data_IF_483486083724
#
_entry.id   IF_483486083724
#
_cell.length_a   1.000
_cell.length_b   1.000
_cell.length_c   1.000
_cell.angle_alpha   90.00
_cell.angle_beta   90.00
_cell.angle_gamma   90.00
#
_symmetry.space_group_name_H-M   'P 1'
#
loop_
_entity.id
_entity.type
_entity.pdbx_description
1 polymer ?
#
# COMPACT_ATOMS: atom_id res chain seq x y z
N UNK A 1 4.39 -7.31 -16.12
CA UNK A 1 4.97 -6.21 -16.32
C UNK A 1 5.02 -6.04 -17.45
N UNK A 2 5.09 -7.13 -18.55
CA UNK A 2 5.51 -6.68 -20.33
C UNK A 2 4.43 -5.17 -20.47
N UNK A 3 3.05 -5.71 -20.49
CA UNK A 3 1.89 -5.29 -20.18
C UNK A 3 2.25 -3.70 -19.94
N UNK A 4 2.44 -3.66 -19.08
CA UNK A 4 2.81 -2.14 -18.79
C UNK A 4 4.16 -1.38 -18.90
N UNK A 5 5.23 -1.91 -19.26
CA UNK A 5 6.12 -1.16 -20.29
C UNK A 5 5.68 -1.43 -21.45
N UNK A 6 5.21 -1.97 -22.56
CA UNK A 6 4.36 -2.13 -23.99
C UNK A 6 3.47 -0.80 -23.81
N UNK A 7 2.34 -0.54 -22.50
CA UNK A 7 1.58 0.66 -22.88
C UNK A 7 2.52 1.79 -22.43
N UNK A 8 3.37 2.07 -21.53
CA UNK A 8 4.88 3.14 -21.25
C UNK A 8 5.25 3.59 -22.78
N UNK A 9 5.52 1.99 -23.68
CA UNK A 9 6.45 2.52 -24.49
C UNK A 9 5.48 3.43 -26.00
N UNK A 10 4.35 2.83 -25.66
CA UNK A 10 3.35 3.65 -26.46
C UNK A 10 3.05 4.98 -26.31
N UNK A 11 3.34 5.21 -25.20
CA UNK A 11 2.89 6.84 -24.32
C UNK A 11 4.44 7.48 -24.81
N UNK A 12 5.52 7.18 -24.38
CA UNK A 12 6.60 7.84 -24.49
C UNK A 12 7.63 7.88 -26.25
N UNK A 13 7.21 6.51 -26.99
CA UNK A 13 7.64 6.62 -28.10
C UNK A 13 8.94 5.82 -28.43
N UNK A 14 9.49 5.38 -27.23
CA UNK A 14 10.29 4.22 -27.02
C UNK A 14 10.39 3.25 -25.62
N UNK A 15 10.81 2.14 -26.15
CA UNK A 15 10.96 1.35 -24.64
C UNK A 15 11.61 1.37 -24.16
N UNK A 16 11.25 2.06 -22.34
CA UNK A 16 12.30 2.25 -21.37
C UNK A 16 13.00 0.76 -21.18
N UNK A 17 14.45 0.85 -20.56
CA UNK A 17 15.03 -0.08 -20.74
C UNK A 17 14.85 -1.13 -19.17
N UNK A 18 15.10 -2.26 -19.61
CA UNK A 18 14.67 -3.07 -18.79
C UNK A 18 14.89 -3.53 -17.07
N UNK A 19 15.69 -2.63 -16.82
CA UNK A 19 15.92 -2.39 -15.42
C UNK A 19 14.79 -1.44 -14.73
N UNK A 20 14.07 -0.86 -15.14
CA UNK A 20 12.72 -0.05 -14.96
C UNK A 20 11.80 -1.16 -14.74
N UNK A 21 11.61 -2.01 -15.20
CA UNK A 21 10.72 -3.35 -15.62
C UNK A 21 10.61 -3.81 -14.14
N UNK A 22 12.12 -4.44 -13.47
CA UNK A 22 13.01 -4.34 -12.13
C UNK A 22 12.63 -3.64 -10.94
N UNK A 23 12.80 -2.64 -11.10
CA UNK A 23 12.42 -1.33 -10.35
C UNK A 23 10.98 -1.66 -9.96
N UNK A 24 10.44 -1.40 -10.57
CA UNK A 24 8.47 -1.31 -10.17
C UNK A 24 7.57 -2.61 -10.26
N UNK A 25 8.47 -3.49 -10.54
CA UNK A 25 7.75 -4.81 -10.54
C UNK A 25 8.16 -5.44 -8.87
N UNK A 26 9.70 -5.13 -8.37
CA UNK A 26 10.18 -5.91 -7.10
C UNK A 26 10.81 -4.89 -6.19
N UNK A 27 11.51 -3.90 -6.87
CA UNK A 27 12.37 -3.04 -5.68
C UNK A 27 10.91 -2.02 -4.95
N UNK A 28 10.05 -1.13 -5.72
CA UNK A 28 9.04 -0.40 -5.28
C UNK A 28 8.47 -1.37 -4.47
N UNK A 29 7.85 -2.22 -4.47
CA UNK A 29 6.80 -2.96 -3.34
C UNK A 29 7.57 -3.62 -2.01
N UNK A 30 9.14 -4.35 -2.51
CA UNK A 30 9.75 -4.24 -1.49
C UNK A 30 10.08 -3.28 -0.38
N UNK A 31 10.75 -2.23 -1.05
CA UNK A 31 11.02 -0.60 -0.29
C UNK A 31 9.58 -0.28 0.41
N UNK A 32 8.54 -0.39 -0.50
CA UNK A 32 7.31 0.02 0.30
C UNK A 32 7.08 -0.71 1.49
N UNK A 33 6.71 -2.17 1.44
CA UNK A 33 6.83 -2.91 2.37
C UNK A 33 7.77 -2.81 3.83
N UNK A 34 9.29 -2.71 3.33
CA UNK A 34 10.22 -2.28 4.52
C UNK A 34 10.08 -1.02 5.20
N UNK A 35 9.61 -0.08 4.37
CA UNK A 35 9.01 1.01 5.51
C UNK A 35 8.26 0.99 6.09
N UNK A 36 7.07 0.44 5.55
CA UNK A 36 5.75 -0.01 6.14
C UNK A 36 6.36 -0.43 7.18
N UNK A 37 7.05 -1.69 7.64
CA UNK A 37 7.37 -2.83 8.62
C UNK A 37 7.81 -2.19 9.90
N UNK A 38 9.14 -0.83 8.91
CA UNK A 38 9.78 -0.22 10.09
C UNK A 38 8.92 0.64 10.83
N UNK A 39 8.11 1.44 10.16
CA UNK A 39 7.62 2.06 10.61
C UNK A 39 6.44 1.40 11.74
N UNK A 40 5.85 0.31 11.75
CA UNK A 40 5.14 -0.24 12.72
C UNK A 40 6.11 -1.04 13.77
N UNK A 41 7.27 -1.52 13.60
CA UNK A 41 8.01 -2.02 14.83
C UNK A 41 8.70 -0.54 15.51
N UNK A 42 9.22 0.29 14.89
CA UNK A 42 9.67 1.65 15.72
C UNK A 42 8.52 2.43 16.03
N UNK A 43 7.74 2.22 16.07
CA UNK A 43 6.02 2.53 16.91
C UNK A 43 6.52 2.70 18.37
N UNK A 44 7.08 4.21 18.29
CA UNK A 44 7.15 4.70 19.70
C UNK A 44 5.19 5.17 20.21
N UNK A 45 4.93 4.82 21.38
CA UNK A 45 4.05 5.87 22.01
C UNK A 45 3.72 7.42 21.88
N UNK A 46 3.65 7.91 21.21
CA UNK A 46 3.25 9.51 20.74
C UNK A 46 2.90 10.29 22.07
N UNK A 47 4.25 10.53 22.56
CA UNK A 47 4.33 11.53 23.95
C UNK A 47 4.31 13.12 23.39
N UNK A 48 3.34 13.67 23.82
CA UNK A 48 3.33 15.15 23.39
C UNK A 48 3.93 15.50 25.06
N UNK A 49 5.15 16.67 24.59
CA UNK A 49 5.56 17.24 25.41
C UNK A 49 6.86 16.66 26.73
N UNK A 50 6.74 15.51 26.95
CA UNK A 50 7.56 14.28 27.54
C UNK A 50 7.03 14.17 28.89
N UNK A 51 5.63 14.78 29.05
CA UNK A 51 4.87 14.76 30.47
C UNK A 51 3.49 14.27 30.20
N UNK A 52 2.97 14.29 28.86
CA UNK A 52 1.70 13.92 28.35
C UNK A 52 1.95 12.65 27.40
N UNK A 53 1.72 11.48 28.48
CA UNK A 53 1.24 10.29 27.78
C UNK A 53 0.25 10.04 26.85
N UNK A 54 -0.37 10.26 25.60
CA UNK A 54 -1.39 10.26 25.26
C UNK A 54 -2.09 8.68 25.20
N UNK A 55 -3.74 8.68 25.87
CA UNK A 55 -4.38 7.86 26.15
C UNK A 55 -4.69 7.10 25.11
N UNK A 56 -4.79 5.51 26.20
CA UNK A 56 -4.96 4.21 24.76
C UNK A 56 -6.26 4.75 23.71
N UNK A 57 -6.62 5.07 24.35
CA UNK A 57 -8.50 5.39 23.11
C UNK A 57 -7.69 5.97 21.86
N UNK A 58 -7.11 7.28 22.37
CA UNK A 58 -6.45 8.50 21.54
C UNK A 58 -5.62 7.49 20.24
N UNK A 59 -5.05 6.52 20.73
CA UNK A 59 -3.79 5.70 19.90
C UNK A 59 -4.33 4.73 18.97
N UNK A 60 -5.40 4.17 19.65
CA UNK A 60 -6.07 3.33 18.86
C UNK A 60 -7.39 4.31 17.47
N UNK A 61 -7.99 5.19 17.98
CA UNK A 61 -8.22 6.33 16.98
C UNK A 61 -7.78 7.06 16.23
N UNK A 62 -6.32 6.93 16.26
CA UNK A 62 -5.38 7.23 15.15
C UNK A 62 -5.08 6.24 14.02
N UNK A 63 -4.53 4.87 14.80
CA UNK A 63 -4.60 3.57 13.77
C UNK A 63 -5.81 3.67 13.05
N UNK A 64 -7.29 3.69 13.65
CA UNK A 64 -8.21 3.63 12.62
C UNK A 64 -8.52 4.18 11.74
N UNK A 65 -8.07 5.61 11.95
CA UNK A 65 -8.23 6.67 10.78
C UNK A 65 -6.91 6.69 10.36
N UNK A 66 -5.89 5.91 10.65
CA UNK A 66 -4.58 5.47 9.53
C UNK A 66 -5.23 4.46 8.58
N UNK A 67 -5.56 3.54 8.99
CA UNK A 67 -6.29 2.07 8.34
C UNK A 67 -7.44 2.36 7.59
N UNK A 68 -8.65 3.36 8.09
CA UNK A 68 -9.76 3.45 7.43
C UNK A 68 -9.34 3.84 6.04
N UNK A 69 -7.93 4.33 5.41
CA UNK A 69 -7.76 4.77 4.07
C UNK A 69 -7.04 3.75 3.46
N UNK A 70 -6.36 2.26 4.39
CA UNK A 70 -6.10 1.47 3.55
C UNK A 70 -6.77 0.39 3.04
N UNK A 71 -7.81 0.46 4.18
CA UNK A 71 -8.87 -0.49 3.95
C UNK A 71 -9.97 -0.70 2.98
N UNK A 72 -10.18 1.27 2.28
CA UNK A 72 -10.65 0.91 1.37
C UNK A 72 -10.67 0.35 -0.32
N UNK A 73 -9.00 -0.37 -0.23
CA UNK A 73 -8.55 -0.99 -1.29
C UNK A 73 -9.42 -2.33 -1.22
N UNK A 74 -8.84 -3.40 -0.22
CA UNK A 74 -9.57 -4.54 0.30
C UNK A 74 -11.10 -4.53 0.05
N UNK A 75 -11.18 -3.70 0.70
CA UNK A 75 -13.36 -3.57 0.91
C UNK A 75 -13.40 -3.41 -0.29
N UNK A 76 -13.11 -2.81 -1.65
CA UNK A 76 -13.49 -2.42 -2.64
C UNK A 76 -13.41 -4.17 -3.71
N UNK A 77 -12.32 -4.50 -3.34
CA UNK A 77 -11.56 -6.30 -3.96
C UNK A 77 -12.78 -6.81 -3.41
N UNK A 78 -12.99 -6.97 -2.25
CA UNK A 78 -14.18 -8.45 -1.46
C UNK A 78 -15.49 -7.71 -2.03
N UNK A 79 -15.90 -6.38 -2.13
CA UNK A 79 -17.10 -6.27 -1.86
C UNK A 79 -17.24 -6.03 -3.87
N UNK A 80 -16.61 -6.22 -4.98
CA UNK A 80 -16.41 -6.46 -6.05
C UNK A 80 -16.51 -7.92 -6.57
N UNK A 81 -15.82 -8.83 -5.66
CA UNK A 81 -15.27 -10.16 -5.70
C UNK A 81 -16.93 -11.02 -5.09
N UNK A 82 -17.49 -10.66 -4.29
CA UNK A 82 -18.94 -10.81 -3.78
C UNK A 82 -19.77 -11.05 -4.39
N UNK A 83 -20.07 -9.51 -5.79
CA UNK A 83 -20.85 -8.66 -6.12
C UNK A 83 -21.06 -9.29 -7.69
N UNK A 84 -19.73 -9.88 -8.28
CA UNK A 84 -19.46 -10.75 -9.37
C UNK A 84 -19.89 -12.03 -9.30
N UNK A 85 -21.20 -11.98 -10.35
CA UNK A 85 -21.62 -12.98 -10.80
C UNK A 85 -20.90 -14.17 -11.95
N UNK A 86 -20.15 -14.85 -11.14
CA UNK A 86 -18.80 -15.53 -11.49
C UNK A 86 -18.20 -16.05 -10.38
N UNK A 87 -17.61 -17.74 -11.47
CA UNK A 87 -16.61 -18.42 -9.87
C UNK A 87 -15.34 -18.15 -10.02
N UNK A 88 -15.02 -17.34 -8.65
CA UNK A 88 -13.41 -17.13 -8.00
C UNK A 88 -12.56 -17.35 -8.73
N UNK A 89 -12.44 -18.06 -9.82
CA UNK A 89 -11.33 -18.79 -11.19
C UNK A 89 -11.42 -18.43 -12.22
N UNK A 90 -12.78 -17.58 -12.40
CA UNK A 90 -13.24 -17.62 -14.26
C UNK A 90 -12.60 -15.25 -14.52
#
# INVERSE_FOLDING_TARGET
>A
ADRFMDNVACMIGYRPLPYMKWCWSYVTPVVCMGVFLFHVVNYKRLVYNAVYVYPWWGEVLGWFLALSSMLCIPLTVVYKLLHCKGSLME
#
